data_IF_434523446764
#
_entry.id   IF_434523446764
#
_cell.length_a   1.000
_cell.length_b   1.000
_cell.length_c   1.000
_cell.angle_alpha   90.00
_cell.angle_beta   90.00
_cell.angle_gamma   90.00
#
_symmetry.space_group_name_H-M   'P 1'
#
loop_
_entity.id
_entity.type
_entity.pdbx_description
1 polymer ?
#
# COMPACT_ATOMS: atom_id res chain seq x y z
N UNK A 1 13.76 15.71 2.13
CA UNK A 1 14.10 15.28 1.55
C UNK A 1 15.94 15.49 0.88
N UNK A 2 16.39 17.05 0.31
CA UNK A 2 17.07 17.03 -0.30
C UNK A 2 18.50 16.79 -0.18
N UNK A 3 19.12 15.93 0.88
CA UNK A 3 20.33 15.83 2.08
C UNK A 3 20.59 14.79 0.33
N UNK A 4 20.09 13.73 0.70
CA UNK A 4 20.41 12.22 0.39
C UNK A 4 19.94 11.68 -1.14
N UNK A 5 18.62 12.46 -1.49
CA UNK A 5 17.53 11.86 -3.06
C UNK A 5 18.07 12.53 -4.10
N UNK A 6 17.89 13.95 -3.87
CA UNK A 6 17.76 14.77 -4.80
C UNK A 6 19.26 15.44 -4.94
N UNK A 7 19.21 16.30 -6.71
CA UNK A 7 20.28 16.76 -6.97
C UNK A 7 21.34 17.88 -6.26
N UNK A 8 20.61 18.31 -5.44
CA UNK A 8 21.61 19.05 -4.59
C UNK A 8 21.94 18.80 -3.17
N UNK A 9 21.71 17.27 -2.85
CA UNK A 9 22.36 16.32 -2.05
C UNK A 9 23.44 15.49 -2.45
N UNK A 10 23.63 14.72 -1.87
CA UNK A 10 23.95 13.42 -2.94
C UNK A 10 23.83 12.73 -3.86
N UNK A 11 22.44 13.00 -4.42
CA UNK A 11 21.65 12.58 -5.92
C UNK A 11 21.51 11.16 -6.04
N UNK A 12 21.51 10.13 -4.79
CA UNK A 12 21.06 8.92 -4.67
C UNK A 12 20.24 8.13 -5.85
N UNK A 13 19.37 8.95 -6.16
CA UNK A 13 18.47 8.83 -7.64
C UNK A 13 19.54 8.82 -8.94
N UNK A 14 20.26 9.86 -8.76
CA UNK A 14 20.84 9.36 -9.93
C UNK A 14 22.06 8.61 -10.22
N UNK A 15 22.07 7.56 -9.08
CA UNK A 15 23.91 7.00 -8.83
C UNK A 15 22.75 5.20 -9.22
N UNK A 16 21.05 5.19 -7.98
CA UNK A 16 20.56 4.54 -8.41
C UNK A 16 20.15 4.14 -10.15
N UNK A 17 19.81 5.18 -10.59
CA UNK A 17 19.46 4.93 -11.90
C UNK A 17 21.01 4.49 -13.16
N UNK A 18 21.66 5.33 -12.64
CA UNK A 18 23.38 4.78 -13.19
C UNK A 18 23.42 3.25 -13.08
N UNK A 19 23.45 2.89 -11.31
CA UNK A 19 23.17 1.34 -11.41
C UNK A 19 22.33 -0.03 -12.44
N UNK A 20 21.77 0.86 -13.06
CA UNK A 20 20.77 0.27 -14.30
C UNK A 20 18.77 0.12 -14.19
N UNK A 21 18.57 0.61 -12.25
CA UNK A 21 17.32 0.90 -11.90
C UNK A 21 16.43 2.06 -12.67
N UNK A 22 15.12 1.25 -13.07
CA UNK A 22 13.94 1.65 -13.27
C UNK A 22 13.00 2.57 -12.87
N UNK A 23 13.17 1.62 -11.41
CA UNK A 23 12.15 1.68 -10.31
C UNK A 23 12.91 1.65 -9.17
N UNK A 24 11.88 2.72 -7.77
CA UNK A 24 12.69 2.18 -6.99
C UNK A 24 10.99 2.32 -5.76
N UNK A 25 11.34 1.18 -4.80
CA UNK A 25 10.07 1.17 -3.79
C UNK A 25 11.21 1.88 -2.32
N UNK A 26 9.31 3.05 -2.09
CA UNK A 26 10.51 3.54 -0.60
C UNK A 26 8.92 3.13 0.46
N UNK A 27 9.42 2.51 1.23
CA UNK A 27 8.73 2.30 2.58
C UNK A 27 8.76 3.46 3.82
N UNK A 28 7.80 3.23 4.66
CA UNK A 28 7.79 4.28 5.80
C UNK A 28 7.50 5.86 4.80
N UNK A 29 6.36 5.79 4.20
CA UNK A 29 5.85 7.06 3.46
C UNK A 29 4.34 7.34 4.51
N UNK A 30 4.66 8.70 5.05
CA UNK A 30 3.33 8.69 5.70
C UNK A 30 2.97 10.25 5.91
N UNK A 31 2.26 10.95 6.88
CA UNK A 31 1.83 12.35 6.94
C UNK A 31 2.52 13.41 6.86
N UNK A 32 4.33 12.88 7.04
CA UNK A 32 5.22 13.78 7.60
C UNK A 32 5.40 14.91 6.80
N UNK A 33 7.31 14.43 6.19
CA UNK A 33 7.41 15.95 5.22
C UNK A 33 7.03 15.69 4.02
N UNK A 34 6.69 16.84 3.03
CA UNK A 34 6.25 17.03 1.66
C UNK A 34 7.13 15.97 0.99
N UNK A 35 6.86 14.84 -0.02
CA UNK A 35 7.26 14.15 -0.89
C UNK A 35 7.36 14.55 -2.31
N UNK A 36 6.90 15.49 -2.98
CA UNK A 36 6.84 16.22 -4.06
C UNK A 36 8.78 17.05 -4.24
N UNK A 37 9.54 16.84 -3.55
CA UNK A 37 10.97 17.18 -3.44
C UNK A 37 11.51 15.49 -4.19
N UNK A 38 11.50 14.28 -3.65
CA UNK A 38 11.53 13.23 -3.78
C UNK A 38 11.04 12.86 -5.05
N UNK A 39 9.79 13.10 -5.65
CA UNK A 39 9.02 12.21 -6.69
C UNK A 39 9.58 13.12 -7.87
N UNK A 40 9.97 14.48 -7.98
CA UNK A 40 10.29 15.36 -8.76
C UNK A 40 11.84 15.39 -9.32
N UNK A 41 12.30 14.44 -8.19
CA UNK A 41 13.78 14.01 -8.58
C UNK A 41 13.48 12.61 -9.14
N UNK A 42 12.60 11.45 -8.43
CA UNK A 42 12.65 10.55 -9.27
C UNK A 42 12.55 10.76 -10.49
N UNK A 43 11.45 11.43 -11.36
CA UNK A 43 11.00 11.36 -12.21
C UNK A 43 12.09 12.22 -13.25
N UNK A 44 13.04 12.88 -12.88
CA UNK A 44 13.90 13.45 -13.26
C UNK A 44 14.85 12.77 -13.87
N UNK A 45 15.25 11.75 -13.34
CA UNK A 45 16.09 10.41 -13.24
C UNK A 45 15.23 9.51 -14.79
N UNK A 46 14.33 9.02 -14.34
CA UNK A 46 13.10 8.65 -15.51
C UNK A 46 12.98 7.35 -14.69
N UNK A 47 12.75 7.64 -13.03
CA UNK A 47 12.55 6.27 -12.29
C UNK A 47 11.02 6.50 -11.81
N UNK A 48 10.45 5.23 -12.11
CA UNK A 48 9.13 4.96 -11.17
C UNK A 48 9.36 4.29 -9.74
N UNK A 49 8.05 5.05 -9.25
CA UNK A 49 8.07 4.47 -7.79
C UNK A 49 7.11 4.40 -7.05
N UNK A 50 7.18 3.16 -6.33
CA UNK A 50 6.15 2.73 -4.90
C UNK A 50 6.13 3.05 -3.83
N UNK A 51 4.85 4.12 -3.43
CA UNK A 51 4.93 4.60 -2.14
C UNK A 51 4.36 3.41 -1.11
N UNK A 52 5.14 2.83 -0.46
CA UNK A 52 4.99 1.83 1.18
C UNK A 52 4.28 2.71 2.17
N UNK A 53 3.40 2.81 2.55
CA UNK A 53 2.53 3.47 3.38
C UNK A 53 3.27 3.16 4.94
N UNK A 54 3.84 4.11 5.74
CA UNK A 54 4.22 3.69 6.77
C UNK A 54 3.29 2.33 8.00
N UNK A 55 3.49 1.55 8.56
CA UNK A 55 2.74 1.15 9.27
C UNK A 55 1.84 1.23 10.04
N UNK A 56 0.64 1.28 10.26
CA UNK A 56 -0.28 2.03 11.41
C UNK A 56 -1.22 1.03 11.89
N UNK A 57 -1.12 1.28 13.47
CA UNK A 57 -2.24 0.67 14.21
C UNK A 57 -3.46 -0.09 14.07
N UNK A 58 -3.49 -1.28 12.89
CA UNK A 58 -4.57 -2.15 12.94
C UNK A 58 -4.50 -3.06 14.34
N UNK A 59 -3.04 -3.67 14.74
CA UNK A 59 -3.32 -4.48 16.04
C UNK A 59 -3.97 -4.17 17.19
N UNK A 60 -4.37 -2.51 17.25
CA UNK A 60 -4.70 -1.90 18.07
C UNK A 60 -6.17 -1.48 18.39
N UNK A 61 -6.80 -1.77 16.87
CA UNK A 61 -8.04 -1.45 16.78
C UNK A 61 -8.92 -3.34 16.39
N UNK A 62 -8.40 -4.20 16.68
CA UNK A 62 -9.45 -5.47 17.00
C UNK A 62 -9.65 -5.79 15.29
N UNK A 63 -7.93 -5.96 14.61
CA UNK A 63 -8.22 -6.06 13.16
C UNK A 63 -8.48 -5.22 11.74
N UNK A 64 -9.73 -4.65 12.02
CA UNK A 64 -10.36 -3.49 11.30
C UNK A 64 -9.00 -2.31 11.32
N UNK A 65 -8.42 -2.08 9.86
CA UNK A 65 -7.53 -0.81 9.81
C UNK A 65 -8.27 -0.02 9.42
N UNK A 66 -9.19 0.26 8.79
CA UNK A 66 -10.02 0.67 7.73
C UNK A 66 -9.88 2.62 8.39
N UNK A 67 -9.99 3.10 9.71
CA UNK A 67 -9.92 4.39 10.38
C UNK A 67 -7.98 4.56 9.63
N UNK A 68 -7.37 4.05 10.31
CA UNK A 68 -6.03 4.39 10.79
C UNK A 68 -5.32 4.63 9.44
N UNK A 69 -5.95 3.29 8.25
CA UNK A 69 -5.23 3.68 7.41
C UNK A 69 -5.56 4.92 6.16
N UNK A 70 -7.18 5.39 6.45
CA UNK A 70 -7.58 6.31 5.43
C UNK A 70 -7.12 7.40 5.79
N UNK A 71 -7.06 7.90 7.17
CA UNK A 71 -6.43 8.75 8.01
C UNK A 71 -5.22 9.15 7.54
N UNK A 72 -4.30 8.16 7.63
CA UNK A 72 -2.82 8.30 7.52
C UNK A 72 -2.85 8.91 6.05
N UNK A 73 -3.21 8.19 5.02
CA UNK A 73 -3.18 7.58 3.24
C UNK A 73 -3.40 9.45 3.25
N UNK A 74 -5.23 9.49 3.52
CA UNK A 74 -5.56 11.05 2.88
C UNK A 74 -4.93 12.28 3.33
N UNK A 75 -4.19 11.78 4.77
CA UNK A 75 -2.96 12.78 5.01
C UNK A 75 -1.67 12.64 4.11
N UNK A 76 -1.54 11.92 3.65
CA UNK A 76 -0.29 11.30 2.89
C UNK A 76 -0.28 12.16 1.11
N UNK A 77 -1.41 11.30 1.10
CA UNK A 77 -2.21 12.21 -0.68
C UNK A 77 -1.60 13.73 -0.86
N UNK A 78 -2.50 14.39 0.40
CA UNK A 78 -2.50 16.17 0.45
C UNK A 78 -0.81 16.13 0.91
N UNK A 79 0.19 15.36 1.22
CA UNK A 79 1.41 15.90 1.35
C UNK A 79 2.55 15.35 0.78
N UNK A 80 1.89 15.41 -0.65
CA UNK A 80 2.86 15.51 -1.84
C UNK A 80 2.31 14.23 -3.21
N UNK A 81 1.95 13.18 -2.78
CA UNK A 81 1.66 12.27 -3.35
C UNK A 81 0.88 12.86 -4.57
N UNK A 82 -0.21 13.89 -4.62
CA UNK A 82 -1.09 14.05 -5.37
C UNK A 82 -0.58 15.54 -5.72
N UNK A 83 -0.79 16.09 -6.87
CA UNK A 83 -0.62 17.27 -7.16
C UNK A 83 -1.69 18.44 -6.90
N UNK A 84 -1.44 19.87 -7.06
CA UNK A 84 -2.40 20.84 -6.72
C UNK A 84 -3.68 20.39 -7.67
N UNK A 85 -3.43 19.45 -8.59
CA UNK A 85 -4.80 19.02 -9.64
C UNK A 85 -5.57 17.71 -8.98
N UNK A 86 -5.39 17.52 -8.12
CA UNK A 86 -5.82 16.25 -7.35
C UNK A 86 -5.67 15.03 -8.62
N UNK A 87 -4.58 14.75 -8.93
CA UNK A 87 -4.18 13.96 -9.75
C UNK A 87 -2.63 13.24 -8.95
N UNK A 88 -2.01 12.04 -9.23
CA UNK A 88 -0.98 11.16 -8.26
C UNK A 88 0.24 11.76 -9.46
N UNK A 89 1.18 12.40 -8.90
CA UNK A 89 2.26 12.66 -8.89
C UNK A 89 3.24 11.48 -9.72
N UNK A 90 3.47 12.14 -11.26
CA UNK A 90 3.91 11.18 -12.27
C UNK A 90 5.21 10.23 -12.38
N UNK A 91 5.50 9.98 -11.14
CA UNK A 91 6.77 9.36 -10.57
C UNK A 91 5.88 8.43 -9.99
N UNK A 92 4.64 8.28 -9.65
CA UNK A 92 4.30 7.30 -8.66
C UNK A 92 3.14 6.02 -9.57
N UNK A 93 4.35 5.09 -9.39
CA UNK A 93 2.92 3.80 -9.91
C UNK A 93 2.37 2.90 -9.25
N UNK A 94 2.68 3.16 -7.81
CA UNK A 94 2.13 2.22 -7.14
C UNK A 94 1.94 2.69 -5.84
N UNK A 95 1.26 2.22 -5.12
CA UNK A 95 1.22 2.69 -3.53
C UNK A 95 0.64 1.53 -2.64
N UNK A 96 2.04 1.06 -2.19
CA UNK A 96 1.90 -0.21 -0.76
C UNK A 96 1.48 0.25 0.09
N UNK A 97 -0.03 -0.57 0.81
CA UNK A 97 -0.86 -0.38 1.49
C UNK A 97 -0.41 -0.54 2.88
N UNK A 98 0.91 -0.98 2.69
CA UNK A 98 1.97 -1.24 4.12
C UNK A 98 2.72 -2.69 3.82
N UNK A 99 4.16 -3.04 4.43
CA UNK A 99 4.81 -3.53 4.20
C UNK A 99 4.32 -4.63 5.15
N UNK A 100 4.20 -5.83 4.77
CA UNK A 100 3.85 -7.24 6.01
C UNK A 100 2.40 -7.00 6.34
N UNK A 101 1.60 -6.36 5.88
CA UNK A 101 0.52 -5.96 6.47
C UNK A 101 0.02 -6.87 7.40
N UNK A 102 -0.13 -8.13 6.32
CA UNK A 102 -0.62 -9.41 6.61
C UNK A 102 0.26 -10.36 8.20
N UNK A 103 1.20 -10.03 8.14
CA UNK A 103 2.52 -10.65 9.45
C UNK A 103 1.82 -9.79 10.09
N UNK A 104 1.53 -8.64 10.57
CA UNK A 104 1.08 -7.89 11.63
C UNK A 104 -0.27 -8.00 11.76
N UNK A 105 -0.98 -8.52 10.85
CA UNK A 105 -2.18 -9.18 11.39
C UNK A 105 -2.56 -10.01 11.56
N UNK A 106 -1.62 -10.77 11.55
CA UNK A 106 -1.55 -12.35 12.12
C UNK A 106 -1.22 -11.88 13.52
N UNK A 107 -0.10 -11.82 13.92
CA UNK A 107 0.61 -11.25 15.03
C UNK A 107 -0.75 -10.68 15.96
N UNK A 108 -1.41 -10.01 15.40
CA UNK A 108 -2.60 -9.00 16.17
C UNK A 108 -3.97 -9.98 16.45
N UNK A 109 -4.45 -10.92 15.41
CA UNK A 109 -5.11 -11.59 14.83
C UNK A 109 -5.01 -13.06 15.77
N UNK A 110 -3.82 -13.97 16.41
CA UNK A 110 -4.12 -14.91 16.76
C UNK A 110 -4.28 -16.07 16.25
N UNK A 111 -3.91 -16.41 14.69
CA UNK A 111 -4.18 -17.32 13.75
C UNK A 111 -5.43 -17.24 13.41
N UNK A 112 -6.39 -16.44 13.59
CA UNK A 112 -7.53 -16.35 13.62
C UNK A 112 -8.03 -15.83 11.18
N UNK A 113 -7.72 -16.81 10.52
CA UNK A 113 -8.09 -15.87 9.32
C UNK A 113 -8.82 -14.93 8.71
N UNK A 114 -10.31 -15.36 9.52
CA UNK A 114 -11.76 -14.81 9.51
C UNK A 114 -11.00 -13.24 9.57
N UNK A 115 -10.46 -13.17 10.80
CA UNK A 115 -9.65 -11.78 11.63
C UNK A 115 -8.93 -11.04 10.50
N UNK A 116 -7.51 -11.45 10.23
CA UNK A 116 -6.75 -11.41 9.20
C UNK A 116 -7.51 -10.85 7.06
N UNK A 117 -8.57 -12.15 7.11
CA UNK A 117 -9.05 -11.22 5.83
C UNK A 117 -9.84 -9.99 5.66
N UNK A 118 -10.12 -9.75 7.10
CA UNK A 118 -11.17 -8.96 7.75
C UNK A 118 -10.10 -7.46 7.67
N UNK A 119 -9.07 -7.89 7.61
CA UNK A 119 -8.11 -6.73 8.11
C UNK A 119 -7.72 -6.39 6.67
N UNK A 120 -7.13 -7.23 5.99
CA UNK A 120 -6.68 -6.80 4.41
C UNK A 120 -7.55 -6.20 3.54
N UNK A 121 -8.83 -6.83 3.99
CA UNK A 121 -9.97 -5.77 3.44
C UNK A 121 -10.55 -4.64 3.65
N UNK A 122 -10.27 -4.57 4.81
CA UNK A 122 -10.26 -2.93 5.42
C UNK A 122 -9.31 -1.92 5.02
N UNK A 123 -8.07 -2.60 5.00
CA UNK A 123 -7.27 -1.67 4.50
C UNK A 123 -6.99 -1.60 3.26
N UNK A 124 -7.52 -2.47 2.11
CA UNK A 124 -7.54 -1.92 0.92
C UNK A 124 -8.66 -0.76 0.31
N UNK A 125 -9.68 -0.75 1.50
CA UNK A 125 -11.02 -0.18 1.25
C UNK A 125 -10.77 1.21 1.65
N UNK A 126 -9.79 1.58 3.56
CA UNK A 126 -9.36 2.75 3.25
C UNK A 126 -8.36 3.12 2.10
N UNK A 127 -7.60 3.06 1.69
CA UNK A 127 -6.79 3.23 0.23
C UNK A 127 -7.90 4.03 -0.73
N UNK A 128 -8.84 3.44 -0.93
CA UNK A 128 -9.98 3.56 -2.08
C UNK A 128 -10.64 4.54 -0.95
N UNK A 129 -11.09 4.63 0.03
CA UNK A 129 -11.81 5.97 0.84
C UNK A 129 -11.24 6.89 0.71
N UNK A 130 -9.95 6.96 0.80
CA UNK A 130 -8.99 7.84 1.07
C UNK A 130 -8.62 8.93 -0.12
N UNK A 131 -8.62 8.18 -1.56
CA UNK A 131 -8.82 8.67 -2.87
C UNK A 131 -9.82 9.80 -3.01
N UNK A 132 -11.40 8.87 -2.57
CA UNK A 132 -12.37 9.91 -3.09
C UNK A 132 -12.46 10.63 -2.14
N UNK A 133 -11.99 11.34 -0.73
CA UNK A 133 -11.87 12.12 0.34
C UNK A 133 -11.00 13.22 -0.67
N UNK A 134 -10.04 12.40 -0.98
CA UNK A 134 -8.54 13.73 -1.73
C UNK A 134 -9.23 14.27 -2.39
N UNK A 135 -10.20 13.41 -3.51
CA UNK A 135 -10.98 14.01 -4.81
C UNK A 135 -9.37 13.69 -5.86
N UNK A 136 -9.15 12.60 -5.56
CA UNK A 136 -7.98 11.83 -6.52
C UNK A 136 -9.02 11.81 -8.17
N UNK A 137 -8.22 12.37 -9.15
CA UNK A 137 -9.19 12.61 -10.79
C UNK A 137 -7.63 12.11 -11.48
N UNK A 138 -8.01 11.71 -12.65
CA UNK A 138 -6.58 11.22 -13.67
C UNK A 138 -6.48 10.01 -13.62
N UNK A 139 -5.59 9.23 -14.32
CA UNK A 139 -4.86 8.11 -13.95
C UNK A 139 -4.46 7.69 -12.65
N UNK A 140 -5.04 6.52 -12.00
CA UNK A 140 -4.92 5.98 -10.72
C UNK A 140 -4.06 4.92 -10.59
N UNK A 141 -3.14 5.25 -9.28
CA UNK A 141 -1.79 4.30 -9.48
C UNK A 141 -2.27 2.89 -9.40
N UNK A 142 -1.37 1.46 -9.40
CA UNK A 142 -1.99 0.67 -8.99
C UNK A 142 -1.77 0.29 -7.46
N UNK A 143 -2.70 -0.37 -6.67
CA UNK A 143 -2.54 -0.72 -5.48
C UNK A 143 -2.05 -1.78 -5.18
N UNK A 144 -0.48 -2.45 -4.06
CA UNK A 144 -0.23 -3.49 -3.40
C UNK A 144 -0.63 -3.88 -2.06
N UNK A 145 -0.43 -4.88 -1.49
CA UNK A 145 -0.20 -5.45 -0.22
C UNK A 145 0.84 -5.80 -0.62
N UNK A 146 2.24 -5.22 -0.10
CA UNK A 146 3.34 -6.42 0.27
C UNK A 146 2.66 -7.55 1.02
N UNK A 147 2.81 -8.70 0.67
CA UNK A 147 2.51 -9.88 1.73
C UNK A 147 3.91 -10.48 2.37
N UNK A 148 3.91 -11.09 3.49
CA UNK A 148 5.02 -11.98 3.99
C UNK A 148 5.31 -13.26 3.78
N UNK A 149 6.61 -13.40 2.90
CA UNK A 149 6.63 -14.70 2.26
C UNK A 149 6.70 -16.18 3.17
N UNK A 150 5.89 -16.07 4.58
CA UNK A 150 5.28 -17.24 5.27
C UNK A 150 4.24 -17.78 5.12
N UNK A 151 4.86 -18.94 5.61
CA UNK A 151 3.77 -20.31 5.89
C UNK A 151 2.83 -19.63 6.03
N UNK A 152 1.71 -20.14 5.87
CA UNK A 152 0.13 -20.16 6.76
C UNK A 152 -0.07 -21.19 6.70
N UNK A 153 0.30 -21.65 8.30
CA UNK A 153 -1.26 -22.47 8.69
C UNK A 153 -2.36 -22.66 8.95
N UNK A 154 -3.19 -21.66 9.69
CA UNK A 154 -4.17 -20.76 9.85
C UNK A 154 -5.28 -20.83 8.22
N UNK A 155 -4.26 -20.25 6.74
CA UNK A 155 -5.67 -20.47 5.76
C UNK A 155 -6.23 -21.50 5.77
N UNK A 156 -7.20 -21.08 4.59
CA UNK A 156 -8.18 -22.34 4.39
C UNK A 156 -7.99 -22.85 3.20
N UNK A 157 -6.69 -22.35 2.80
CA UNK A 157 -6.42 -23.09 1.74
C UNK A 157 -4.70 -22.99 1.08
N UNK A 158 -4.03 -23.93 0.15
CA UNK A 158 -2.73 -23.56 0.52
C UNK A 158 -1.54 -23.74 1.41
N UNK A 159 -2.22 -24.36 3.01
CA UNK A 159 -1.54 -24.83 4.54
C UNK A 159 -0.44 -25.40 3.92
N UNK A 160 1.04 -25.13 4.24
CA UNK A 160 2.05 -25.45 4.41
C UNK A 160 3.09 -25.03 2.90
N UNK A 161 2.14 -23.89 2.22
CA UNK A 161 2.84 -23.55 1.09
C UNK A 161 3.29 -22.09 1.59
N UNK A 162 4.68 -22.13 0.75
CA UNK A 162 5.13 -20.65 1.37
C UNK A 162 4.18 -19.34 0.38
N UNK A 163 3.50 -17.85 0.99
CA UNK A 163 3.42 -17.38 0.45
C UNK A 163 1.97 -17.53 -0.23
N UNK A 164 1.79 -18.78 -0.76
CA UNK A 164 0.67 -18.85 -1.55
C UNK A 164 -0.88 -19.21 -0.61
N UNK A 165 -0.13 -19.26 0.70
CA UNK A 165 -1.87 -19.63 1.11
C UNK A 165 -2.17 -18.00 1.71
N UNK A 166 -1.07 -17.22 1.87
CA UNK A 166 -1.67 -15.85 2.23
C UNK A 166 -2.47 -14.79 1.01
N UNK A 167 -1.62 -15.06 -0.70
CA UNK A 167 -2.27 -14.55 -1.15
C UNK A 167 -3.55 -14.81 -1.54
N UNK A 168 -4.14 -16.38 -1.02
CA UNK A 168 -5.42 -17.08 -1.87
C UNK A 168 -5.91 -16.68 -0.94
N UNK A 169 -5.83 -15.99 0.65
CA UNK A 169 -6.18 -15.24 1.86
C UNK A 169 -6.38 -13.73 0.99
N UNK A 170 -6.10 -13.14 0.66
CA UNK A 170 -5.93 -12.01 0.69
C UNK A 170 -6.96 -11.89 -1.03
N UNK A 171 -6.80 -12.70 -1.48
CA UNK A 171 -7.45 -12.48 -3.11
C UNK A 171 -9.20 -12.83 -2.59
N UNK A 172 -9.41 -14.05 -1.95
CA UNK A 172 -10.76 -14.06 -1.24
C UNK A 172 -11.35 -13.11 -0.17
N UNK A 173 -11.05 -12.44 0.03
CA UNK A 173 -10.57 -11.71 0.98
C UNK A 173 -11.23 -10.15 0.78
N UNK A 174 -10.40 -9.74 -0.49
CA UNK A 174 -11.14 -8.96 -1.67
C UNK A 174 -12.21 -8.92 -2.73
N UNK A 175 -12.26 -10.72 -3.01
CA UNK A 175 -13.42 -10.74 -3.64
C UNK A 175 -14.47 -11.19 -2.97
N UNK A 176 -15.22 -11.17 -1.64
CA UNK A 176 -15.49 -11.91 -0.66
C UNK A 176 -15.35 -11.36 0.69
N UNK A 177 -15.20 -10.03 0.76
CA UNK A 177 -15.30 -9.14 1.88
C UNK A 177 -16.39 -9.72 3.06
N UNK A 178 -17.84 -9.79 2.47
CA UNK A 178 -19.01 -10.35 3.53
C UNK A 178 -18.43 -11.32 4.48
N UNK A 179 -17.83 -12.89 3.68
CA UNK A 179 -17.19 -13.55 4.38
C UNK A 179 -16.60 -13.86 5.40
N UNK A 180 -15.90 -12.59 5.77
CA UNK A 180 -15.16 -11.79 6.85
C UNK A 180 -15.48 -11.01 7.95
N UNK A 181 -17.10 -11.00 7.60
CA UNK A 181 -17.36 -10.41 8.30
C UNK A 181 -17.47 -8.63 8.29
N UNK A 182 -16.97 -8.29 6.88
CA UNK A 182 -16.55 -7.20 6.67
C UNK A 182 -17.87 -6.59 5.29
N UNK A 183 -17.96 -4.88 5.51
CA UNK A 183 -19.15 -4.54 4.66
C UNK A 183 -18.04 -3.20 4.13
N UNK A 184 -17.90 -3.61 2.86
CA UNK A 184 -16.88 -2.15 1.94
C UNK A 184 -17.90 -1.13 1.90
N UNK A 185 -16.75 0.08 2.04
CA UNK A 185 -17.14 1.47 2.19
C UNK A 185 -16.97 2.01 0.60
N UNK A 186 -16.28 0.82 -0.11
CA UNK A 186 -16.03 1.15 -1.66
C UNK A 186 -15.72 0.08 -2.38
N UNK A 187 -15.89 0.45 -3.63
CA UNK A 187 -15.78 -0.84 -4.65
C UNK A 187 -14.52 -1.79 -4.24
N UNK A 188 -13.89 -2.37 -3.42
CA UNK A 188 -12.90 -3.10 -3.63
C UNK A 188 -12.65 -4.32 -4.53
N UNK A 189 -13.60 -4.79 -4.62
CA UNK A 189 -13.94 -6.14 -5.29
C UNK A 189 -12.89 -5.57 -6.77
N UNK A 190 -13.64 -4.48 -7.98
CA UNK A 190 -13.66 -3.60 -8.76
C UNK A 190 -12.66 -3.64 -8.80
N UNK A 191 -11.99 -2.71 -7.70
CA UNK A 191 -10.21 -1.91 -7.76
C UNK A 191 -9.53 -3.12 -7.68
N UNK A 192 -9.26 -4.25 -6.98
CA UNK A 192 -8.84 -5.32 -7.17
C UNK A 192 -8.41 -6.03 -8.82
N UNK A 193 -9.83 -5.99 -9.31
CA UNK A 193 -9.60 -6.82 -10.19
C UNK A 193 -8.66 -5.68 -11.19
N UNK A 194 -9.23 -4.47 -11.31
CA UNK A 194 -8.63 -3.65 -12.32
C UNK A 194 -7.30 -3.13 -11.96
N UNK A 195 -6.90 -2.49 -10.75
CA UNK A 195 -5.35 -2.27 -10.90
C UNK A 195 -5.07 -2.51 -9.29
N UNK A 196 -4.72 -3.55 -8.96
CA UNK A 196 -4.09 -4.84 -7.44
C UNK A 196 -2.75 -5.19 -8.96
N UNK A 197 -1.58 -4.86 -7.82
CA UNK A 197 0.09 -5.65 -8.34
C UNK A 197 -0.11 -6.45 -7.11
N UNK A 198 -0.21 -8.06 -6.98
CA UNK A 198 0.43 -8.64 -6.07
C UNK A 198 1.90 -8.60 -5.99
N UNK A 199 2.30 -8.10 -4.62
CA UNK A 199 3.56 -8.47 -3.69
C UNK A 199 3.68 -9.57 -2.85
N UNK A 200 4.67 -10.29 -2.51
CA UNK A 200 5.44 -10.63 -1.73
C UNK A 200 6.79 -10.29 -1.13
#
# INVERSE_FOLDING_TARGET
>A
AAPMWGGAGRGDLRLIRQLGANFVRVGGVGPGPDHTNFLDAARLQGLGVAAGLAPGGCQQAGVDCFDQIKQRYLTTLRTGLVTPQNSYHPALQFVSVGDEVDAMLWEGAGADALAVGRGLASAVDAVLAAERDAQVTGPLVNITLTLSGSVCAGCPEFQGEMALGRLALLDDALRNPAKFGYSPRSDITAAYLARFTHSF
#
